data_IF_908707859673
#
_entry.id   IF_908707859673
#
_cell.length_a   1.000
_cell.length_b   1.000
_cell.length_c   1.000
_cell.angle_alpha   90.00
_cell.angle_beta   90.00
_cell.angle_gamma   90.00
#
_symmetry.space_group_name_H-M   'P 1'
#
loop_
_entity.id
_entity.type
_entity.pdbx_description
1 polymer ?
#
# COMPACT_ATOMS: atom_id res chain seq x y z
N UNK A 1 -9.91 -6.31 -2.21
CA UNK A 1 -9.09 -5.52 -1.45
C UNK A 1 -7.67 -4.63 -2.22
N UNK A 2 -7.10 -6.12 -3.50
CA UNK A 2 -6.53 -5.26 -4.42
C UNK A 2 -6.19 -3.71 -5.51
N UNK A 3 -7.86 -4.00 -5.53
CA UNK A 3 -8.34 -3.00 -6.62
C UNK A 3 -7.89 -2.23 -5.78
N UNK A 4 -8.73 -2.15 -4.18
CA UNK A 4 -8.66 -0.66 -3.63
C UNK A 4 -7.49 -0.01 -3.24
N UNK A 5 -6.35 -1.02 -3.46
CA UNK A 5 -4.59 -0.42 -2.61
C UNK A 5 -4.33 0.00 -4.19
N UNK A 6 -4.73 -0.78 -5.35
CA UNK A 6 -4.41 -0.28 -6.59
C UNK A 6 -4.67 1.06 -6.95
N UNK A 7 -6.14 1.53 -6.25
CA UNK A 7 -6.40 2.97 -6.63
C UNK A 7 -6.23 3.79 -6.29
N UNK A 8 -5.69 3.58 -4.73
CA UNK A 8 -5.01 4.51 -3.65
C UNK A 8 -3.32 4.74 -4.45
N UNK A 9 -2.70 3.77 -4.54
CA UNK A 9 -1.46 4.09 -5.72
C UNK A 9 -1.55 5.08 -6.71
N UNK A 10 -2.59 4.64 -7.62
CA UNK A 10 -2.53 5.61 -8.75
C UNK A 10 -3.44 6.91 -8.34
N UNK A 11 -4.04 7.27 -7.65
CA UNK A 11 -4.70 8.52 -7.75
C UNK A 11 -4.03 9.46 -6.62
N UNK A 12 -3.31 8.96 -5.47
CA UNK A 12 -2.69 9.83 -4.85
C UNK A 12 -1.59 9.62 -4.66
N UNK A 13 -0.49 8.66 -5.12
CA UNK A 13 0.81 8.69 -4.96
C UNK A 13 1.65 8.95 -7.14
N UNK A 14 0.24 8.64 -7.93
CA UNK A 14 0.37 8.79 -9.52
C UNK A 14 1.15 7.81 -10.11
N UNK A 15 1.16 6.92 -9.53
CA UNK A 15 1.53 5.80 -9.93
C UNK A 15 1.24 4.67 -10.77
N UNK A 16 1.94 4.58 -11.78
CA UNK A 16 1.15 4.04 -13.17
C UNK A 16 0.94 2.78 -13.20
N UNK A 17 -0.61 2.43 -13.25
CA UNK A 17 -1.03 1.38 -13.18
C UNK A 17 -0.88 -0.18 -13.67
N UNK A 18 -0.27 0.26 -15.08
CA UNK A 18 0.58 -0.88 -15.47
C UNK A 18 1.47 -1.60 -14.76
N UNK A 19 2.00 -0.70 -13.81
CA UNK A 19 3.06 -2.05 -12.32
C UNK A 19 3.20 -1.97 -11.78
N UNK A 20 1.03 -1.43 -11.40
CA UNK A 20 0.70 -2.37 -10.36
C UNK A 20 0.45 -3.71 -10.19
N UNK A 21 1.33 -4.58 -9.58
CA UNK A 21 0.97 -6.00 -9.72
C UNK A 21 1.31 -6.86 -8.64
N UNK A 22 0.46 -7.58 -7.87
CA UNK A 22 1.10 -8.31 -6.41
C UNK A 22 2.45 -8.47 -6.33
N UNK A 23 3.41 -8.48 -7.11
CA UNK A 23 4.85 -8.59 -6.63
C UNK A 23 5.63 -7.45 -7.05
N UNK A 24 5.03 -6.72 -7.54
CA UNK A 24 5.85 -5.50 -7.23
C UNK A 24 5.95 -4.71 -6.17
N UNK A 25 7.47 -4.62 -6.00
CA UNK A 25 7.96 -3.96 -4.47
C UNK A 25 7.52 -2.26 -4.64
N UNK A 26 7.22 -1.75 -3.34
CA UNK A 26 6.89 -0.40 -3.81
C UNK A 26 7.71 0.84 -3.63
N UNK A 27 9.36 0.83 -3.11
CA UNK A 27 9.82 1.05 -3.32
C UNK A 27 10.91 0.87 -4.67
N UNK A 28 11.65 0.00 -5.12
CA UNK A 28 12.49 -0.28 -6.38
C UNK A 28 11.42 -0.52 -7.22
N UNK A 29 10.13 -0.75 -7.56
CA UNK A 29 9.10 -1.23 -9.04
C UNK A 29 8.70 0.31 -8.68
N UNK A 30 7.69 0.52 -7.77
CA UNK A 30 7.21 1.40 -8.15
C UNK A 30 7.74 3.06 -7.69
N UNK A 31 8.85 3.22 -7.38
CA UNK A 31 9.52 4.29 -6.83
C UNK A 31 9.00 5.13 -5.82
N UNK A 32 8.41 3.86 -5.36
CA UNK A 32 7.96 5.11 -3.55
C UNK A 32 8.51 5.29 -2.66
N UNK A 33 9.02 6.59 -1.99
CA UNK A 33 9.82 7.15 -0.92
C UNK A 33 9.23 6.70 0.73
N UNK A 34 10.19 7.03 1.27
CA UNK A 34 9.64 6.68 2.70
C UNK A 34 8.65 7.82 3.11
N UNK A 35 8.66 9.07 2.80
CA UNK A 35 7.41 9.77 2.90
C UNK A 35 6.28 9.10 2.08
N UNK A 36 6.21 8.71 0.98
CA UNK A 36 5.02 8.67 0.18
C UNK A 36 4.36 6.88 0.83
N UNK A 37 5.70 6.54 1.36
CA UNK A 37 5.21 5.22 1.67
C UNK A 37 3.79 4.90 3.08
N UNK A 38 4.31 6.09 3.96
CA UNK A 38 4.08 6.57 5.09
C UNK A 38 2.50 7.31 5.14
N UNK A 39 2.72 8.10 3.65
CA UNK A 39 1.32 8.33 3.03
C UNK A 39 -0.04 7.25 2.64
N UNK A 40 0.86 6.29 2.23
CA UNK A 40 -0.18 5.44 1.50
C UNK A 40 -0.60 4.41 2.84
N UNK A 41 0.13 4.33 4.12
CA UNK A 41 -0.27 3.68 5.27
C UNK A 41 -1.58 4.34 5.70
N UNK A 42 -1.02 6.14 5.92
CA UNK A 42 -2.04 7.27 6.27
C UNK A 42 -3.55 6.83 5.68
N UNK A 43 -3.33 6.85 4.48
CA UNK A 43 -4.81 6.52 3.32
C UNK A 43 -5.37 5.24 3.58
N UNK A 44 -4.91 4.30 3.96
CA UNK A 44 -5.50 2.90 4.37
C UNK A 44 -5.91 2.91 5.22
N UNK A 45 -5.36 3.55 6.67
CA UNK A 45 -6.02 3.65 7.73
C UNK A 45 -7.36 4.72 7.82
N UNK A 46 -7.28 5.02 7.19
CA UNK A 46 -8.90 6.34 6.84
C UNK A 46 -9.14 5.79 6.05
N UNK A 47 -9.18 5.01 4.75
CA UNK A 47 -9.73 4.03 3.91
C UNK A 47 -10.99 3.04 4.81
N UNK A 48 -9.75 2.24 5.40
CA UNK A 48 -10.22 1.05 5.47
C UNK A 48 -10.75 1.35 7.04
N UNK A 49 -10.66 2.43 7.79
CA UNK A 49 -10.95 2.17 9.03
C UNK A 49 -10.47 1.26 10.31
N UNK A 50 -8.86 1.32 10.02
CA UNK A 50 -7.92 0.40 11.02
C UNK A 50 -7.19 1.45 11.06
N UNK A 51 -6.26 0.54 12.06
CA UNK A 51 -4.76 1.00 12.89
C UNK A 51 -3.60 -0.05 12.32
N UNK A 52 -2.74 0.67 11.72
CA UNK A 52 -1.34 0.16 11.37
C UNK A 52 -0.22 0.58 12.02
N UNK A 53 0.40 -0.34 12.97
CA UNK A 53 1.40 0.19 13.97
C UNK A 53 2.63 -0.13 12.98
N UNK A 54 3.69 0.81 13.65
CA UNK A 54 4.89 1.47 13.05
C UNK A 54 5.80 0.00 12.58
N UNK A 55 5.62 -0.96 13.73
CA UNK A 55 6.59 -2.37 12.90
C UNK A 55 6.12 -2.87 11.80
N UNK A 56 4.50 -2.82 11.69
CA UNK A 56 4.29 -3.48 10.40
C UNK A 56 4.47 -2.97 9.44
N UNK A 57 4.73 -1.41 9.10
CA UNK A 57 5.28 -0.65 8.03
C UNK A 57 6.07 -1.24 7.20
N UNK A 58 7.32 -1.62 8.11
CA UNK A 58 8.49 -2.15 7.93
C UNK A 58 8.41 -3.69 6.95
N UNK A 59 7.39 -4.32 7.28
CA UNK A 59 7.08 -5.65 6.48
C UNK A 59 6.39 -5.25 4.88
N UNK A 60 5.73 -3.74 5.04
CA UNK A 60 5.25 -3.53 3.50
C UNK A 60 6.25 -3.33 2.37
N UNK A 61 7.01 -4.38 1.58
CA UNK A 61 7.84 -4.46 0.61
C UNK A 61 7.52 -4.63 -1.04
N UNK A 62 6.20 -5.03 -0.70
CA UNK A 62 5.52 -5.18 -1.77
C UNK A 62 4.04 -5.06 -1.63
N UNK A 63 3.32 -4.29 -2.97
CA UNK A 63 2.02 -4.50 -3.27
C UNK A 63 0.97 -5.74 -2.42
N UNK A 64 1.69 -6.82 -2.51
CA UNK A 64 0.95 -7.80 -2.08
C UNK A 64 0.95 -7.93 -0.71
N UNK A 65 1.84 -7.68 -0.31
CA UNK A 65 2.58 -7.53 1.38
C UNK A 65 1.14 -6.13 1.87
N UNK A 66 1.00 -5.29 1.00
CA UNK A 66 -0.10 -4.33 1.66
C UNK A 66 -1.28 -5.30 1.46
N UNK A 67 -1.49 -5.62 0.64
CA UNK A 67 -2.57 -6.40 0.49
C UNK A 67 -3.42 -7.26 1.83
N UNK A 68 -2.33 -8.10 1.96
CA UNK A 68 -2.45 -9.29 3.28
C UNK A 68 -3.12 -8.91 3.91
N UNK A 69 -1.59 -7.73 4.28
CA UNK A 69 -2.07 -7.06 5.72
C UNK A 69 -3.69 -6.83 6.06
N UNK A 70 -3.80 -6.16 4.97
CA UNK A 70 -5.32 -4.92 5.09
C UNK A 70 -6.58 -6.12 4.82
N UNK A 71 -6.36 -7.73 4.22
CA UNK A 71 -7.35 -8.65 3.98
C UNK A 71 -6.99 -9.24 5.46
N UNK A 72 -6.24 -9.27 6.29
CA UNK A 72 -6.26 -10.25 7.41
C UNK A 72 -6.80 -9.31 8.58
N UNK A 73 -7.01 -8.21 8.26
CA UNK A 73 -7.86 -6.99 10.00
C UNK A 73 -8.83 -6.38 9.07
N UNK A 74 -8.88 -6.00 7.73
CA UNK A 74 -10.27 -5.44 7.46
C UNK A 74 -10.91 -6.86 6.78
N UNK A 75 -12.52 -7.15 7.95
CA UNK A 75 -13.17 -8.08 7.20
C UNK A 75 -14.60 -7.60 6.78
#
# INVERSE_FOLDING_TARGET
MFEQVKDLLVDELSVNPADITPNAELVNDLGINSLELADLVLMCEERFNIEIGDDDIHKFITVGDVVDYLASIAK
#
